data_IF_297918204124
#
_entry.id   IF_297918204124
#
_cell.length_a   1.000
_cell.length_b   1.000
_cell.length_c   1.000
_cell.angle_alpha   90.00
_cell.angle_beta   90.00
_cell.angle_gamma   90.00
#
_symmetry.space_group_name_H-M   'P 1'
#
loop_
_entity.id
_entity.type
_entity.pdbx_description
1 polymer ?
#
# COMPACT_ATOMS: atom_id res chain seq x y z
N UNK A 1 26.48 59.45 -24.87
CA UNK A 1 25.02 58.98 -24.37
C UNK A 1 23.71 58.88 -25.09
N UNK A 2 23.56 59.67 -26.28
CA UNK A 2 22.66 59.29 -27.21
C UNK A 2 22.82 58.14 -27.99
N UNK A 3 23.43 57.97 -28.82
CA UNK A 3 23.57 56.81 -29.46
C UNK A 3 23.73 55.24 -28.33
N UNK A 4 24.55 55.92 -27.15
CA UNK A 4 24.31 54.43 -26.38
C UNK A 4 22.99 53.85 -26.22
N UNK A 5 21.97 55.05 -25.62
CA UNK A 5 20.50 54.91 -25.67
C UNK A 5 19.57 54.53 -27.12
N UNK A 6 20.34 54.85 -27.83
CA UNK A 6 19.35 54.19 -29.22
C UNK A 6 19.82 52.87 -29.48
N UNK A 7 20.91 52.71 -29.36
CA UNK A 7 21.47 50.96 -29.51
C UNK A 7 20.39 50.26 -28.29
N UNK A 8 20.75 50.93 -27.13
CA UNK A 8 19.81 50.17 -26.17
C UNK A 8 18.32 49.99 -26.45
N UNK A 9 17.64 51.06 -27.40
CA UNK A 9 16.04 50.53 -27.51
C UNK A 9 16.10 49.48 -28.45
N UNK A 10 17.01 49.44 -29.32
CA UNK A 10 17.06 48.69 -30.36
C UNK A 10 17.44 47.45 -29.83
N UNK A 11 18.31 46.82 -29.05
CA UNK A 11 19.05 45.53 -28.67
C UNK A 11 17.82 44.93 -27.71
N UNK A 12 17.17 46.09 -26.58
CA UNK A 12 16.65 44.98 -25.45
C UNK A 12 15.07 45.74 -25.70
N UNK A 13 13.91 44.89 -25.10
CA UNK A 13 13.04 44.72 -24.97
C UNK A 13 12.12 45.65 -24.34
N UNK A 14 13.04 45.94 -23.00
CA UNK A 14 12.68 46.96 -21.88
C UNK A 14 14.17 47.78 -21.78
N UNK A 15 13.74 49.29 -22.29
CA UNK A 15 14.85 49.75 -22.30
C UNK A 15 15.02 51.04 -20.51
N UNK A 16 16.22 49.73 -19.35
CA UNK A 16 16.45 50.34 -18.39
C UNK A 16 17.35 51.14 -18.31
N UNK A 17 17.33 52.76 -17.81
CA UNK A 17 18.46 53.15 -18.02
C UNK A 17 20.26 52.67 -17.79
N UNK A 18 20.29 51.62 -16.94
CA UNK A 18 21.02 50.85 -16.57
C UNK A 18 21.77 49.91 -17.47
N UNK A 19 20.91 49.73 -19.00
CA UNK A 19 21.49 49.45 -19.63
C UNK A 19 21.87 49.64 -21.07
N UNK A 20 21.57 51.28 -21.01
CA UNK A 20 22.77 52.21 -22.04
C UNK A 20 24.55 52.36 -21.48
N UNK A 21 24.09 52.50 -19.89
CA UNK A 21 25.33 52.74 -19.16
C UNK A 21 26.02 51.05 -19.51
N UNK A 22 25.71 50.09 -19.34
CA UNK A 22 26.29 48.76 -19.33
C UNK A 22 26.77 49.02 -21.01
N UNK A 23 26.18 49.37 -22.27
CA UNK A 23 26.62 48.90 -22.89
C UNK A 23 28.09 50.36 -23.57
N UNK A 24 27.71 51.73 -22.65
CA UNK A 24 28.68 52.47 -22.78
C UNK A 24 30.27 52.57 -22.20
N UNK A 25 29.89 51.33 -21.13
CA UNK A 25 31.26 50.93 -20.15
C UNK A 25 31.52 49.52 -21.08
N UNK A 26 31.09 48.55 -21.66
CA UNK A 26 31.51 47.74 -22.44
C UNK A 26 32.01 48.06 -24.06
N UNK A 27 31.90 49.56 -24.25
CA UNK A 27 32.22 50.07 -25.50
C UNK A 27 33.29 50.24 -25.27
N UNK A 28 33.57 51.31 -23.77
CA UNK A 28 35.02 52.01 -23.53
C UNK A 28 36.15 50.96 -23.32
N UNK A 29 35.45 49.80 -22.65
CA UNK A 29 36.14 49.10 -22.06
C UNK A 29 37.00 47.82 -23.37
N UNK A 30 36.06 47.50 -24.44
CA UNK A 30 36.72 47.40 -25.57
C UNK A 30 37.65 47.75 -26.62
N UNK A 31 37.34 49.25 -26.58
CA UNK A 31 38.21 50.44 -27.18
C UNK A 31 39.53 50.12 -26.69
N UNK A 32 39.52 50.00 -24.85
CA UNK A 32 41.17 50.07 -24.55
C UNK A 32 41.69 48.26 -24.04
N UNK A 33 40.71 47.86 -24.29
CA UNK A 33 41.31 46.39 -24.08
C UNK A 33 41.29 45.25 -25.36
N UNK A 34 40.73 45.82 -26.39
CA UNK A 34 40.15 44.73 -27.71
C UNK A 34 39.99 43.36 -27.23
N UNK A 35 39.33 43.71 -26.12
CA UNK A 35 37.74 42.42 -25.57
C UNK A 35 36.99 42.59 -24.73
N UNK A 36 36.07 41.82 -24.47
CA UNK A 36 35.09 42.14 -23.69
C UNK A 36 34.87 41.50 -22.05
N UNK A 37 34.41 42.43 -21.64
CA UNK A 37 34.84 42.77 -20.13
C UNK A 37 34.16 40.85 -19.61
N UNK A 38 34.66 40.14 -18.46
CA UNK A 38 34.75 39.08 -18.36
C UNK A 38 33.47 38.89 -17.09
N UNK A 39 32.04 38.18 -17.59
CA UNK A 39 30.89 38.18 -16.80
C UNK A 39 31.60 37.77 -15.42
N UNK A 40 31.51 38.23 -14.62
CA UNK A 40 31.55 37.49 -13.23
C UNK A 40 30.45 37.14 -11.95
N UNK A 41 29.04 37.18 -13.36
CA UNK A 41 27.95 36.74 -12.66
C UNK A 41 27.52 35.46 -12.44
N UNK A 42 27.73 35.00 -11.59
CA UNK A 42 27.40 33.70 -10.87
C UNK A 42 28.85 32.87 -10.27
N UNK A 43 30.05 33.93 -10.83
CA UNK A 43 31.26 33.79 -10.19
C UNK A 43 31.22 33.91 -8.92
N UNK A 44 30.56 33.13 -7.52
CA UNK A 44 30.90 33.49 -6.25
C UNK A 44 32.27 32.80 -5.84
N UNK A 45 32.72 33.41 -4.91
CA UNK A 45 33.66 32.27 -3.92
C UNK A 45 33.51 31.24 -3.51
N UNK A 46 34.00 29.97 -3.84
CA UNK A 46 33.35 28.63 -3.49
C UNK A 46 33.44 28.59 -2.01
N UNK A 47 32.62 29.17 -1.15
CA UNK A 47 33.24 28.69 0.29
C UNK A 47 32.96 27.11 0.41
N UNK A 48 34.32 26.98 0.99
CA UNK A 48 34.39 25.21 1.25
C UNK A 48 33.67 25.13 2.25
N UNK A 49 32.63 23.93 1.37
CA UNK A 49 31.70 23.46 2.27
C UNK A 49 32.51 23.02 3.27
N UNK A 50 31.96 22.49 4.19
CA UNK A 50 32.53 22.10 6.09
C UNK A 50 32.16 20.30 5.81
N UNK A 51 31.48 20.14 4.60
CA UNK A 51 31.47 18.59 3.87
C UNK A 51 32.60 18.43 3.23
N UNK A 52 33.32 19.00 3.01
CA UNK A 52 34.68 18.71 2.04
C UNK A 52 35.75 18.54 2.57
N UNK A 53 35.61 19.01 4.02
CA UNK A 53 36.71 18.55 4.98
C UNK A 53 36.92 16.89 5.17
N UNK A 54 38.12 16.65 5.21
CA UNK A 54 38.41 15.14 5.43
C UNK A 54 38.69 14.86 6.66
N UNK A 55 38.38 15.55 7.58
CA UNK A 55 38.04 14.80 8.90
C UNK A 55 36.82 14.69 9.27
N UNK A 56 35.99 15.68 8.91
CA UNK A 56 34.39 15.85 9.03
C UNK A 56 34.05 14.94 7.89
N UNK A 57 34.00 14.49 6.58
CA UNK A 57 34.18 13.56 5.83
C UNK A 57 34.20 11.95 6.56
N UNK A 58 35.04 12.21 7.53
CA UNK A 58 35.43 10.45 7.85
C UNK A 58 34.55 10.42 9.22
N UNK A 59 34.22 11.60 9.82
CA UNK A 59 33.15 11.19 11.48
C UNK A 59 31.74 11.36 10.49
N UNK A 60 31.85 11.57 9.43
CA UNK A 60 30.32 11.16 8.81
C UNK A 60 29.83 10.04 8.01
N UNK A 61 30.92 9.63 7.69
CA UNK A 61 30.91 7.70 7.13
C UNK A 61 31.15 6.90 8.18
N UNK A 62 31.81 7.22 9.33
CA UNK A 62 32.03 6.42 10.87
C UNK A 62 30.54 6.10 11.17
N UNK A 63 29.49 7.53 11.67
CA UNK A 63 28.42 7.53 12.04
C UNK A 63 27.35 6.78 10.91
N UNK A 64 27.57 7.06 9.64
CA UNK A 64 26.52 6.34 8.73
C UNK A 64 26.70 4.82 8.56
N UNK A 65 27.83 4.56 8.87
CA UNK A 65 28.24 3.09 8.79
C UNK A 65 27.67 2.37 10.41
N UNK A 66 27.69 3.27 11.04
CA UNK A 66 27.28 2.69 13.16
C UNK A 66 25.88 2.46 12.71
N UNK A 67 25.00 2.98 11.77
CA UNK A 67 23.71 3.16 11.67
C UNK A 67 23.01 1.96 11.43
N UNK A 68 23.99 0.90 10.53
CA UNK A 68 23.31 -0.25 10.14
C UNK A 68 22.85 -0.01 8.81
N UNK A 69 22.85 0.98 7.92
CA UNK A 69 21.26 1.18 6.82
C UNK A 69 20.07 1.51 7.51
N UNK A 70 20.05 2.22 8.58
CA UNK A 70 18.59 2.47 9.06
C UNK A 70 18.67 4.11 8.77
N UNK A 71 19.59 4.95 8.29
CA UNK A 71 20.23 6.38 7.76
C UNK A 71 19.11 7.10 7.24
N UNK A 72 18.21 7.99 7.54
CA UNK A 72 17.64 8.80 6.99
C UNK A 72 18.29 10.32 6.73
N UNK A 73 17.74 11.20 6.00
CA UNK A 73 18.44 12.52 6.13
C UNK A 73 17.74 13.53 7.34
N UNK A 74 16.69 12.80 8.25
CA UNK A 74 16.54 13.52 9.33
C UNK A 74 17.32 12.96 10.49
N UNK A 75 17.91 12.01 10.45
CA UNK A 75 18.99 11.24 11.62
C UNK A 75 20.50 11.65 11.54
N UNK A 76 20.37 12.23 9.87
CA UNK A 76 21.76 12.57 9.84
C UNK A 76 21.93 13.73 10.33
N UNK A 77 20.41 14.75 10.34
CA UNK A 77 20.66 16.01 10.39
C UNK A 77 20.37 16.01 12.16
N UNK A 78 20.25 15.33 12.88
CA UNK A 78 19.96 15.30 14.21
C UNK A 78 21.72 15.05 14.64
N UNK A 79 22.53 14.22 14.30
CA UNK A 79 23.67 13.88 14.38
C UNK A 79 24.59 15.24 14.20
N UNK A 80 24.28 15.84 12.89
CA UNK A 80 24.90 16.92 12.07
C UNK A 80 24.65 17.69 13.13
N UNK A 81 24.15 18.23 13.44
CA UNK A 81 23.15 18.91 14.94
C UNK A 81 23.75 18.95 16.27
N UNK A 82 24.25 17.81 16.54
CA UNK A 82 24.13 16.88 18.20
C UNK A 82 25.35 16.83 18.44
N UNK A 83 25.92 16.51 17.33
CA UNK A 83 27.53 15.43 17.33
C UNK A 83 28.28 16.25 16.69
N UNK A 84 28.18 16.43 14.97
CA UNK A 84 29.41 16.63 14.32
C UNK A 84 29.81 17.77 14.69
N UNK A 85 28.86 19.26 14.27
CA UNK A 85 29.46 20.75 14.46
C UNK A 85 29.86 20.95 16.13
N UNK A 86 29.53 20.18 16.97
CA UNK A 86 29.88 20.28 18.30
C UNK A 86 31.13 20.02 18.69
N UNK A 87 31.55 18.81 18.51
CA UNK A 87 32.82 17.95 18.33
C UNK A 87 33.53 19.42 17.37
N UNK A 88 33.42 20.12 16.17
CA UNK A 88 33.90 21.05 15.45
C UNK A 88 34.38 22.19 16.11
N UNK A 89 33.89 22.41 17.27
CA UNK A 89 34.37 23.97 17.53
C UNK A 89 33.57 24.74 17.33
N UNK A 90 31.91 24.58 16.57
CA UNK A 90 31.34 25.53 15.82
C UNK A 90 30.07 25.78 16.84
N UNK A 91 30.42 26.81 17.80
CA UNK A 91 29.52 27.13 18.98
C UNK A 91 28.14 27.96 18.89
N UNK A 92 28.42 28.60 17.76
CA UNK A 92 27.00 29.07 16.90
C UNK A 92 25.70 27.75 17.08
N UNK A 93 24.68 27.69 16.91
CA UNK A 93 23.64 26.96 16.98
C UNK A 93 23.10 27.08 15.65
N UNK A 94 23.95 26.43 14.42
CA UNK A 94 23.58 26.42 13.05
C UNK A 94 22.66 24.58 12.96
N UNK A 95 21.32 25.14 12.84
CA UNK A 95 20.73 24.11 12.31
C UNK A 95 20.56 23.85 10.99
N UNK A 96 20.80 22.70 10.36
CA UNK A 96 20.52 22.54 8.72
C UNK A 96 19.68 22.33 8.14
N UNK A 97 18.88 22.57 7.47
CA UNK A 97 17.51 21.89 6.61
C UNK A 97 17.92 20.46 6.36
N UNK A 98 16.69 19.76 6.15
CA UNK A 98 16.95 18.40 5.81
C UNK A 98 16.96 18.48 4.38
N UNK A 99 17.01 19.82 3.40
CA UNK A 99 17.46 19.64 1.80
C UNK A 99 18.82 19.40 2.08
N UNK A 100 19.68 20.04 3.17
CA UNK A 100 21.08 19.97 3.08
C UNK A 100 21.49 18.95 3.43
N UNK A 101 21.04 18.48 4.68
CA UNK A 101 21.12 17.04 4.90
C UNK A 101 21.51 15.92 4.11
N UNK A 102 19.69 16.03 3.29
CA UNK A 102 19.90 15.39 2.14
C UNK A 102 21.04 15.67 0.74
N UNK A 103 21.59 16.76 0.98
CA UNK A 103 22.35 16.96 -0.30
C UNK A 103 23.38 16.52 -0.07
N UNK A 104 24.17 16.88 1.50
CA UNK A 104 25.48 16.17 1.99
C UNK A 104 25.34 14.71 2.03
N UNK A 105 24.48 13.88 2.60
CA UNK A 105 24.20 12.36 1.87
C UNK A 105 24.99 11.52 0.12
N UNK A 106 24.47 12.71 -0.34
CA UNK A 106 24.60 12.85 -2.11
C UNK A 106 26.08 13.07 -2.30
N UNK A 107 26.41 14.14 -1.83
CA UNK A 107 28.24 14.42 -1.47
C UNK A 107 29.14 13.74 -1.21
N UNK A 108 28.36 12.98 0.04
CA UNK A 108 29.23 11.80 0.72
C UNK A 108 29.08 10.08 -0.30
N UNK A 109 28.53 10.41 -1.32
CA UNK A 109 28.39 9.34 -2.25
C UNK A 109 27.16 8.67 -1.77
N UNK A 110 26.23 8.66 -1.20
CA UNK A 110 25.18 8.06 -0.73
C UNK A 110 23.81 8.48 -1.40
N UNK A 111 22.97 7.47 -2.04
CA UNK A 111 21.86 7.73 -2.78
C UNK A 111 20.68 7.04 -2.37
N UNK A 112 19.50 7.26 -2.04
CA UNK A 112 18.22 6.31 -1.95
C UNK A 112 18.02 5.67 -3.17
N UNK A 113 17.68 4.54 -2.44
CA UNK A 113 17.65 3.22 -3.46
C UNK A 113 16.63 3.23 -2.84
N UNK A 114 15.31 2.55 -4.01
CA UNK A 114 14.34 1.66 -3.77
C UNK A 114 14.54 -0.05 -4.33
N UNK A 115 13.92 -1.05 -3.57
CA UNK A 115 13.87 -1.84 -4.36
C UNK A 115 12.90 -2.38 -5.06
N UNK A 116 12.58 -2.58 -6.01
CA UNK A 116 11.77 -2.73 -6.88
C UNK A 116 12.09 -4.59 -6.83
N UNK A 117 10.95 -4.73 -6.51
CA UNK A 117 10.33 -6.03 -6.54
C UNK A 117 9.53 -6.17 -7.43
N UNK A 118 9.58 -7.59 -8.45
CA UNK A 118 8.70 -7.74 -9.66
C UNK A 118 7.61 -6.75 -10.36
N UNK A 119 7.87 -6.44 -11.27
CA UNK A 119 6.30 -5.89 -11.70
C UNK A 119 5.18 -7.21 -11.80
N UNK A 120 4.45 -6.70 -11.12
CA UNK A 120 3.07 -7.57 -10.95
C UNK A 120 2.29 -6.95 -12.00
N UNK A 121 1.91 -7.43 -12.84
CA UNK A 121 1.23 -6.54 -14.17
C UNK A 121 -0.34 -6.90 -13.81
N UNK A 122 -0.80 -6.00 -12.87
CA UNK A 122 -2.13 -6.50 -12.17
C UNK A 122 -3.47 -6.29 -13.35
N UNK A 123 -4.19 -7.11 -13.99
CA UNK A 123 -5.31 -7.33 -14.76
C UNK A 123 -6.41 -6.37 -14.70
N UNK A 124 -5.92 -5.34 -13.91
CA UNK A 124 -6.87 -4.53 -13.53
C UNK A 124 -7.42 -3.58 -14.63
N UNK A 125 -6.24 -3.00 -15.18
CA UNK A 125 -6.85 -2.52 -16.61
C UNK A 125 -7.68 -3.43 -17.95
N UNK A 126 -7.74 -4.53 -17.50
CA UNK A 126 -8.25 -5.34 -18.74
C UNK A 126 -10.00 -4.44 -19.01
N UNK A 127 -9.87 -4.93 -20.25
CA UNK A 127 -11.63 -4.43 -20.63
C UNK A 127 -12.69 -4.97 -19.68
N UNK A 128 -12.68 -6.04 -19.60
CA UNK A 128 -14.01 -6.93 -19.03
C UNK A 128 -13.84 -6.90 -17.75
N UNK A 129 -12.71 -6.44 -16.65
CA UNK A 129 -12.27 -5.86 -15.48
C UNK A 129 -12.80 -4.34 -15.04
N UNK A 130 -12.89 -3.40 -16.14
CA UNK A 130 -13.05 -2.44 -15.94
C UNK A 130 -14.29 -1.90 -16.14
N UNK A 131 -15.17 -2.57 -16.66
CA UNK A 131 -16.56 -2.92 -17.18
C UNK A 131 -17.22 -3.23 -16.23
N UNK A 132 -16.80 -4.41 -15.45
CA UNK A 132 -17.35 -5.32 -14.48
C UNK A 132 -17.22 -4.35 -12.89
N UNK A 133 -16.03 -3.37 -13.17
CA UNK A 133 -15.85 -2.37 -11.95
C UNK A 133 -16.65 -1.15 -11.48
N UNK A 134 -17.28 -1.53 -12.78
CA UNK A 134 -18.66 -0.19 -13.34
C UNK A 134 -20.17 -0.93 -12.59
N UNK A 135 -20.31 -1.79 -12.72
CA UNK A 135 -21.52 -2.52 -12.43
C UNK A 135 -21.33 -2.61 -10.64
N UNK A 136 -19.88 -2.78 -10.34
CA UNK A 136 -19.78 -3.11 -9.02
C UNK A 136 -19.83 -1.59 -8.13
N UNK A 137 -19.46 -0.58 -9.02
CA UNK A 137 -19.53 0.77 -8.19
C UNK A 137 -20.89 1.29 -8.12
N UNK A 138 -21.87 0.64 -9.17
CA UNK A 138 -23.05 1.03 -9.21
C UNK A 138 -23.76 0.02 -7.99
N UNK A 139 -23.55 -0.86 -7.94
CA UNK A 139 -23.94 -1.44 -6.54
C UNK A 139 -23.52 -1.03 -5.45
N UNK A 140 -22.37 -0.74 -5.15
CA UNK A 140 -21.74 -0.05 -3.74
C UNK A 140 -22.40 1.27 -3.59
N UNK A 141 -22.56 2.16 -4.87
CA UNK A 141 -23.55 3.22 -4.45
C UNK A 141 -24.79 3.46 -4.31
N UNK A 142 -25.52 2.47 -4.57
CA UNK A 142 -26.90 1.89 -3.97
C UNK A 142 -27.32 1.81 -2.88
N UNK A 143 -25.59 1.33 -2.19
CA UNK A 143 -26.30 1.16 -0.57
C UNK A 143 -25.64 2.64 -0.03
N UNK A 144 -24.79 3.39 -0.75
CA UNK A 144 -24.21 4.42 0.07
C UNK A 144 -25.56 5.53 0.63
N UNK A 145 -26.74 5.55 0.25
CA UNK A 145 -28.01 6.13 0.64
C UNK A 145 -27.96 6.03 1.90
N UNK A 146 -28.11 4.45 2.24
CA UNK A 146 -28.45 3.63 3.60
C UNK A 146 -27.36 3.78 4.55
N UNK A 147 -25.71 4.05 4.43
CA UNK A 147 -25.07 4.26 4.88
C UNK A 147 -24.19 5.73 6.25
N UNK A 148 -23.85 5.74 7.11
CA UNK A 148 -23.44 7.04 7.59
C UNK A 148 -22.89 7.66 6.62
N UNK A 149 -22.37 9.01 7.08
CA UNK A 149 -21.16 9.52 6.44
C UNK A 149 -20.36 10.64 7.21
N UNK A 150 -18.79 10.75 7.15
CA UNK A 150 -18.36 10.96 7.80
C UNK A 150 -17.71 12.50 7.47
N UNK A 151 -17.83 13.96 7.92
CA UNK A 151 -17.11 14.98 7.26
C UNK A 151 -16.55 16.02 8.77
N UNK A 152 -15.57 16.69 7.92
CA UNK A 152 -15.65 17.55 8.60
C UNK A 152 -13.65 17.43 9.49
N UNK A 153 -12.78 17.73 10.02
CA UNK A 153 -11.49 17.31 10.48
C UNK A 153 -11.54 16.13 11.58
N UNK A 154 -12.80 16.42 12.35
CA UNK A 154 -12.61 15.56 13.35
C UNK A 154 -13.89 13.90 13.18
N UNK A 155 -13.78 14.19 11.81
CA UNK A 155 -14.64 13.06 11.13
C UNK A 155 -16.31 12.37 11.86
N UNK A 156 -17.01 14.04 12.04
CA UNK A 156 -18.31 13.52 13.10
C UNK A 156 -19.53 12.85 12.03
N UNK A 157 -20.00 12.08 12.06
CA UNK A 157 -20.97 10.69 12.04
C UNK A 157 -21.71 11.58 11.74
N UNK A 158 -22.26 11.54 10.29
CA UNK A 158 -23.78 11.78 9.96
C UNK A 158 -24.88 10.68 9.70
N UNK A 159 -26.07 10.27 9.96
CA UNK A 159 -26.75 9.19 10.05
C UNK A 159 -27.48 9.67 8.78
N UNK A 160 -27.66 8.39 7.98
CA UNK A 160 -28.86 8.31 7.15
C UNK A 160 -30.06 8.82 7.08
N UNK A 161 -30.42 9.69 5.62
CA UNK A 161 -32.02 9.80 5.84
C UNK A 161 -32.50 8.64 5.18
N UNK A 162 -33.22 7.42 6.76
CA UNK A 162 -33.82 6.53 6.17
C UNK A 162 -35.09 6.66 6.25
N UNK A 163 -36.10 6.03 5.12
CA UNK A 163 -37.70 5.79 5.05
C UNK A 163 -38.10 4.66 6.25
N UNK A 164 -39.25 5.13 6.64
CA UNK A 164 -40.26 3.94 7.41
C UNK A 164 -40.00 2.78 6.66
N UNK A 165 -39.02 1.95 7.54
CA UNK A 165 -38.94 0.29 7.38
C UNK A 165 -37.56 0.12 6.76
N UNK A 166 -36.46 1.47 6.36
CA UNK A 166 -35.29 0.70 5.95
C UNK A 166 -34.36 0.81 7.30
N UNK A 167 -33.20 -0.02 7.43
CA UNK A 167 -32.04 -0.20 8.09
C UNK A 167 -30.98 0.38 7.81
N UNK A 168 -30.24 1.51 8.45
CA UNK A 168 -28.79 1.16 8.42
C UNK A 168 -27.98 0.31 7.79
N UNK A 169 -27.39 0.76 6.56
CA UNK A 169 -25.84 -0.30 6.49
C UNK A 169 -24.88 0.03 6.48
N UNK A 170 -24.36 -0.87 7.75
CA UNK A 170 -22.66 -0.69 7.97
C UNK A 170 -21.50 -1.70 7.03
N UNK A 171 -21.17 -1.19 6.56
CA UNK A 171 -19.68 -1.72 5.69
C UNK A 171 -18.82 -2.10 6.42
N UNK A 172 -18.53 -3.43 5.93
CA UNK A 172 -17.52 -4.65 7.05
C UNK A 172 -16.58 -4.64 5.96
N UNK A 173 -15.42 -4.40 5.97
CA UNK A 173 -14.16 -4.94 5.06
C UNK A 173 -13.80 -5.85 5.69
N UNK A 174 -12.93 -6.75 4.96
CA UNK A 174 -12.23 -7.80 4.94
C UNK A 174 -11.08 -8.11 4.50
N UNK A 175 -9.80 -8.33 4.76
CA UNK A 175 -8.64 -8.56 3.85
C UNK A 175 -7.66 -9.63 4.96
N UNK A 176 -6.33 -10.26 4.52
CA UNK A 176 -5.69 -11.13 4.78
C UNK A 176 -4.06 -10.53 4.49
N UNK A 177 -3.35 -10.32 5.87
CA UNK A 177 -1.94 -9.80 5.42
C UNK A 177 -0.99 -10.66 5.54
N UNK A 178 0.31 -11.34 5.08
CA UNK A 178 1.48 -11.86 5.60
C UNK A 178 2.36 -10.88 5.96
N UNK A 179 2.60 -11.10 7.12
CA UNK A 179 3.97 -10.15 7.76
C UNK A 179 5.32 -11.68 7.98
N UNK A 180 6.29 -10.93 7.64
CA UNK A 180 7.40 -11.85 7.31
C UNK A 180 8.49 -11.48 8.52
N UNK A 181 9.07 -12.20 9.05
CA UNK A 181 10.53 -11.95 10.06
C UNK A 181 11.48 -10.99 9.49
N UNK A 182 11.71 -11.39 7.84
CA UNK A 182 12.27 -10.37 7.50
C UNK A 182 11.70 -9.14 6.51
N UNK A 183 10.79 -8.91 6.92
CA UNK A 183 10.44 -7.55 6.32
C UNK A 183 10.78 -6.65 6.75
N UNK A 184 11.53 -5.80 5.92
CA UNK A 184 12.57 -4.79 6.34
C UNK A 184 12.03 -3.58 5.53
N UNK A 185 12.31 -2.19 5.82
CA UNK A 185 12.50 -0.92 5.33
C UNK A 185 12.90 -1.19 3.58
N UNK A 186 11.99 -1.03 2.52
CA UNK A 186 12.31 -1.36 1.17
C UNK A 186 12.97 -0.13 0.87
N UNK A 187 13.11 1.24 1.34
CA UNK A 187 14.10 1.66 0.94
C UNK A 187 15.03 2.66 1.81
N UNK A 188 16.51 2.21 1.46
CA UNK A 188 17.26 2.86 2.07
C UNK A 188 18.36 3.86 1.05
N UNK A 189 19.41 4.22 2.22
CA UNK A 189 20.22 5.27 1.88
C UNK A 189 21.73 4.27 1.91
N UNK A 190 21.95 4.28 0.40
CA UNK A 190 22.94 3.39 0.66
C UNK A 190 24.09 4.23 -0.53
N UNK A 191 25.63 3.37 0.18
CA UNK A 191 26.53 4.09 -0.80
C UNK A 191 26.42 3.77 -1.91
N UNK A 192 26.46 4.12 -3.12
CA UNK A 192 26.47 4.12 -4.72
C UNK A 192 27.66 2.84 -4.56
N UNK A 193 27.03 2.15 -5.35
CA UNK A 193 27.76 0.74 -5.77
C UNK A 193 27.87 -0.19 -4.45
N UNK A 194 27.39 -0.02 -3.53
CA UNK A 194 27.31 -0.98 -2.20
C UNK A 194 25.47 -1.42 -2.79
N UNK A 195 25.35 -2.41 -2.11
CA UNK A 195 23.90 -3.14 -2.21
C UNK A 195 24.24 -3.94 -0.22
N UNK A 196 23.03 -3.35 0.42
CA UNK A 196 22.86 -3.54 1.40
C UNK A 196 22.07 -4.95 1.90
N UNK A 197 23.29 -6.01 2.27
CA UNK A 197 23.00 -7.65 2.40
C UNK A 197 22.28 -7.71 2.79
N UNK A 198 20.71 -8.03 3.01
CA UNK A 198 20.34 -8.52 3.75
C UNK A 198 20.05 -10.39 3.96
N UNK A 199 19.25 -10.98 4.53
CA UNK A 199 19.29 -12.10 5.07
C UNK A 199 18.45 -12.81 4.14
N UNK A 200 19.15 -13.41 3.22
CA UNK A 200 18.66 -14.38 2.23
C UNK A 200 17.09 -15.27 2.82
N UNK A 201 15.99 -15.04 1.98
CA UNK A 201 14.55 -15.30 2.27
C UNK A 201 13.71 -14.63 3.37
N UNK A 202 12.61 -15.23 3.12
CA UNK A 202 11.86 -13.96 3.99
C UNK A 202 11.72 -14.43 5.65
N UNK A 203 12.00 -15.39 5.75
CA UNK A 203 12.10 -16.52 7.07
C UNK A 203 10.96 -16.83 7.38
N UNK A 204 10.10 -17.08 8.88
CA UNK A 204 9.02 -17.26 9.67
C UNK A 204 7.88 -15.56 9.29
N UNK A 205 6.94 -16.66 8.85
CA UNK A 205 5.51 -15.72 8.60
C UNK A 205 4.44 -15.54 9.39
N UNK A 206 3.88 -14.73 10.20
CA UNK A 206 2.32 -14.79 10.49
C UNK A 206 1.28 -14.04 9.64
N UNK A 207 0.41 -14.63 9.20
CA UNK A 207 -0.88 -14.17 8.57
C UNK A 207 -1.64 -13.65 9.73
N UNK A 208 -2.46 -12.16 9.38
CA UNK A 208 -3.47 -11.78 10.09
C UNK A 208 -5.15 -12.04 9.00
N UNK A 209 -5.74 -12.05 9.64
CA UNK A 209 -6.81 -12.20 8.73
C UNK A 209 -7.99 -10.87 9.39
N UNK A 210 -8.46 -10.13 9.43
CA UNK A 210 -8.71 -8.99 9.88
C UNK A 210 -10.13 -8.31 9.63
N UNK A 211 -11.40 -7.90 10.56
CA UNK A 211 -12.64 -7.02 9.47
C UNK A 211 -12.66 -5.79 9.95
N UNK A 212 -12.67 -4.90 9.21
CA UNK A 212 -12.44 -3.40 9.51
C UNK A 212 -13.78 -2.48 8.86
N UNK A 213 -14.36 -1.35 10.16
CA UNK A 213 -15.80 -0.85 9.27
C UNK A 213 -15.33 0.64 9.82
N UNK A 214 -16.13 1.52 9.52
CA UNK A 214 -15.56 3.20 9.39
C UNK A 214 -15.88 3.33 11.28
N UNK A 215 -17.25 2.82 11.37
CA UNK A 215 -17.77 3.03 12.91
C UNK A 215 -17.57 2.07 13.79
N UNK A 216 -16.70 1.20 13.81
CA UNK A 216 -15.72 0.66 14.97
C UNK A 216 -14.52 0.72 14.52
N UNK A 217 -13.63 0.55 13.73
CA UNK A 217 -12.60 0.80 13.00
C UNK A 217 -12.20 -0.60 13.43
N UNK A 218 -11.77 -1.70 14.02
CA UNK A 218 -11.73 -2.93 13.97
C UNK A 218 -12.76 -3.66 14.92
N UNK A 219 -13.68 -4.84 14.20
CA UNK A 219 -14.61 -5.78 14.49
C UNK A 219 -14.53 -6.12 16.14
N UNK A 220 -14.67 -5.60 17.17
CA UNK A 220 -14.28 -5.84 18.35
C UNK A 220 -15.44 -5.31 19.59
N UNK A 221 -15.65 -6.23 20.09
CA UNK A 221 -16.29 -5.72 21.64
C UNK A 221 -15.23 -5.25 22.36
N UNK A 222 -16.21 -3.67 23.47
CA UNK A 222 -15.24 -3.74 24.34
C UNK A 222 -15.30 -4.48 25.18
N UNK A 223 -14.75 -3.70 26.72
CA UNK A 223 -14.73 -5.10 27.64
C UNK A 223 -16.01 -5.34 28.28
N UNK A 224 -16.97 -4.45 28.66
CA UNK A 224 -18.51 -4.52 29.46
C UNK A 224 -19.36 -5.29 28.22
N UNK A 225 -19.33 -4.95 26.80
CA UNK A 225 -20.05 -6.12 26.17
C UNK A 225 -19.41 -7.36 25.43
N UNK A 226 -18.50 -7.70 26.35
CA UNK A 226 -18.11 -9.09 26.24
C UNK A 226 -18.41 -9.56 27.00
N UNK A 227 -17.97 -8.98 28.55
CA UNK A 227 -18.41 -9.02 29.73
C UNK A 227 -20.03 -10.03 29.53
N UNK A 228 -21.08 -8.99 28.89
CA UNK A 228 -22.31 -9.21 29.00
C UNK A 228 -22.50 -9.96 28.21
N UNK A 229 -21.64 -10.93 27.21
CA UNK A 229 -21.98 -11.67 26.11
C UNK A 229 -20.66 -12.27 26.10
N UNK A 230 -20.40 -13.33 27.04
CA UNK A 230 -18.90 -13.53 27.22
C UNK A 230 -18.69 -15.19 26.46
N UNK A 231 -19.82 -15.51 25.56
CA UNK A 231 -19.77 -16.77 24.53
C UNK A 231 -19.77 -16.48 23.09
N UNK A 232 -19.76 -14.91 22.94
CA UNK A 232 -19.22 -13.84 21.87
C UNK A 232 -17.77 -13.73 22.04
N UNK A 233 -16.88 -13.91 21.07
CA UNK A 233 -15.38 -13.76 21.24
C UNK A 233 -15.41 -12.20 20.72
N UNK A 234 -14.09 -11.59 21.77
CA UNK A 234 -14.09 -10.50 22.11
C UNK A 234 -13.11 -9.63 20.89
N UNK A 235 -12.76 -10.39 19.70
CA UNK A 235 -12.08 -9.63 18.72
C UNK A 235 -12.39 -10.68 17.35
N UNK A 236 -12.85 -10.06 16.35
CA UNK A 236 -12.76 -11.13 14.82
C UNK A 236 -11.65 -11.12 14.29
N UNK A 237 -10.03 -11.04 14.55
CA UNK A 237 -9.32 -10.95 13.98
C UNK A 237 -8.88 -12.92 14.46
N UNK A 238 -7.64 -13.23 13.41
CA UNK A 238 -7.55 -14.79 13.61
C UNK A 238 -5.93 -14.31 12.95
N UNK A 239 -5.63 -15.74 13.32
CA UNK A 239 -3.93 -15.61 13.40
C UNK A 239 -3.49 -17.14 12.42
N UNK A 240 -2.63 -17.18 11.56
CA UNK A 240 -2.19 -18.36 11.20
C UNK A 240 -0.61 -17.99 11.21
N UNK A 241 0.45 -19.11 10.83
CA UNK A 241 1.46 -19.62 11.25
C UNK A 241 1.34 -20.29 9.65
N UNK A 242 1.82 -19.29 8.28
CA UNK A 242 1.76 -20.50 7.05
C UNK A 242 2.46 -21.22 7.19
N UNK A 243 3.13 -22.68 7.00
CA UNK A 243 3.93 -23.31 6.44
C UNK A 243 3.18 -24.82 6.65
N UNK A 244 3.67 -26.08 5.96
CA UNK A 244 3.42 -27.47 5.57
C UNK A 244 3.70 -28.09 7.38
N UNK A 245 4.65 -27.44 7.57
CA UNK A 245 5.30 -28.02 8.99
C UNK A 245 4.97 -26.92 10.26
N UNK A 246 3.73 -26.44 10.02
CA UNK A 246 3.13 -25.32 10.87
C UNK A 246 1.33 -25.64 11.09
N UNK A 247 0.97 -24.66 10.75
CA UNK A 247 -0.67 -24.48 10.95
C UNK A 247 -0.82 -24.30 9.46
N UNK A 248 -0.49 -24.99 8.75
CA UNK A 248 -1.06 -25.12 7.37
C UNK A 248 -1.15 -23.86 6.69
N UNK A 249 -2.30 -23.90 5.80
CA UNK A 249 -2.28 -22.24 4.65
C UNK A 249 -3.88 -21.83 5.05
N UNK A 250 -3.99 -20.62 4.85
CA UNK A 250 -5.55 -19.94 5.11
C UNK A 250 -5.81 -21.13 3.77
N UNK A 251 -7.40 -21.20 4.15
CA UNK A 251 -8.46 -21.98 3.45
C UNK A 251 -9.58 -21.33 3.68
N UNK A 252 -10.96 -21.44 2.42
CA UNK A 252 -12.39 -20.96 2.70
C UNK A 252 -12.90 -21.08 3.85
N UNK A 253 -12.34 -22.82 4.50
CA UNK A 253 -13.16 -23.22 5.62
C UNK A 253 -12.55 -22.01 7.21
N UNK A 254 -11.29 -22.04 7.28
CA UNK A 254 -10.92 -20.51 7.82
C UNK A 254 -11.77 -19.63 7.58
N UNK A 255 -11.94 -18.75 7.03
CA UNK A 255 -12.33 -17.95 6.74
C UNK A 255 -14.33 -18.25 6.82
N UNK A 256 -14.75 -19.60 6.01
CA UNK A 256 -16.46 -19.34 7.30
C UNK A 256 -16.48 -19.40 8.16
N UNK A 257 -15.59 -20.16 9.12
CA UNK A 257 -15.62 -19.94 10.72
C UNK A 257 -15.56 -19.13 11.49
N UNK A 258 -14.47 -18.20 10.96
CA UNK A 258 -14.10 -17.00 11.26
C UNK A 258 -15.54 -15.52 11.10
N UNK A 259 -16.04 -16.02 9.78
CA UNK A 259 -17.24 -14.79 9.31
C UNK A 259 -18.28 -15.55 10.23
N UNK A 260 -18.77 -17.18 11.05
CA UNK A 260 -19.71 -17.11 11.47
C UNK A 260 -19.63 -17.10 12.88
N UNK A 261 -18.41 -17.69 13.44
CA UNK A 261 -18.07 -17.65 14.74
C UNK A 261 -17.67 -16.28 15.75
N UNK A 262 -17.00 -15.62 14.80
CA UNK A 262 -16.35 -14.13 15.05
C UNK A 262 -17.60 -13.24 14.57
N UNK A 263 -17.38 -12.76 13.68
CA UNK A 263 -17.59 -11.57 12.75
C UNK A 263 -18.72 -11.09 12.66
N UNK A 264 -20.15 -12.26 11.94
CA UNK A 264 -21.16 -12.00 12.50
C UNK A 264 -21.96 -12.13 13.90
N UNK A 265 -21.41 -13.16 15.17
CA UNK A 265 -21.76 -12.46 15.95
C UNK A 265 -21.64 -11.39 16.64
N UNK A 266 -19.97 -10.58 16.71
CA UNK A 266 -19.60 -9.52 17.00
C UNK A 266 -20.32 -8.78 16.59
N UNK A 267 -20.64 -8.29 15.25
CA UNK A 267 -21.36 -7.28 14.03
C UNK A 267 -22.93 -7.01 15.06
N UNK A 268 -23.81 -8.48 15.39
CA UNK A 268 -25.26 -8.32 15.67
C UNK A 268 -24.89 -8.07 17.08
N UNK A 269 -23.94 -8.13 17.61
CA UNK A 269 -23.56 -7.24 19.38
C UNK A 269 -23.70 -5.66 19.40
N UNK A 270 -22.78 -5.36 18.17
CA UNK A 270 -22.39 -4.00 17.99
C UNK A 270 -23.15 -3.28 17.49
N UNK A 271 -24.13 -3.74 16.43
CA UNK A 271 -25.47 -3.14 15.29
C UNK A 271 -26.30 -3.86 15.66
N UNK A 272 -27.19 -4.61 16.49
CA UNK A 272 -28.71 -5.12 16.64
C UNK A 272 -29.77 -4.66 15.56
N UNK A 273 -29.60 -3.05 15.12
CA UNK A 273 -30.84 -2.80 14.68
C UNK A 273 -30.04 -2.54 12.87
N UNK A 274 -28.87 -3.01 12.47
CA UNK A 274 -28.64 -2.56 11.41
C UNK A 274 -28.33 -3.69 10.47
N UNK A 275 -27.90 -3.56 9.08
CA UNK A 275 -27.54 -4.64 8.35
C UNK A 275 -26.08 -4.32 8.06
N UNK A 276 -25.56 -5.89 8.12
CA UNK A 276 -23.96 -5.79 7.70
C UNK A 276 -24.00 -5.78 6.63
N UNK A 277 -23.25 -4.66 5.68
CA UNK A 277 -22.52 -5.38 4.18
C UNK A 277 -21.25 -5.52 4.19
N UNK A 278 -20.72 -7.30 4.19
CA UNK A 278 -19.55 -7.45 4.36
C UNK A 278 -18.85 -7.50 2.44
N UNK A 279 -17.48 -6.83 2.74
CA UNK A 279 -16.90 -7.35 1.42
C UNK A 279 -15.81 -7.57 1.28
N UNK A 280 -15.71 -8.36 0.22
CA UNK A 280 -14.19 -9.20 0.48
C UNK A 280 -13.62 -8.96 -0.78
N UNK A 281 -12.36 -9.72 -1.15
CA UNK A 281 -11.86 -9.33 -2.43
C UNK A 281 -12.35 -10.52 -3.10
N UNK A 282 -11.44 -10.42 -4.64
CA UNK A 282 -12.36 -11.99 -5.15
C UNK A 282 -10.94 -12.82 -5.58
N UNK A 283 -10.78 -13.53 -4.31
CA UNK A 283 -9.51 -14.00 -4.17
C UNK A 283 -9.89 -15.68 -4.25
N UNK A 284 -9.72 -16.58 -4.71
CA UNK A 284 -9.87 -17.71 -5.02
C UNK A 284 -10.25 -18.87 -4.03
N UNK A 285 -9.68 -18.32 -2.76
CA UNK A 285 -10.78 -19.21 -1.49
C UNK A 285 -11.71 -18.45 -1.62
N UNK A 286 -12.08 -17.31 -1.50
CA UNK A 286 -13.40 -16.77 -1.32
C UNK A 286 -14.00 -17.16 -2.47
N UNK A 287 -13.79 -17.65 -3.70
CA UNK A 287 -15.27 -18.34 -4.67
C UNK A 287 -14.79 -19.80 -4.49
N UNK A 288 -14.20 -20.59 -3.02
CA UNK A 288 -14.19 -21.76 -3.14
C UNK A 288 -15.89 -22.56 -3.07
N UNK A 289 -16.58 -23.42 -3.79
CA UNK A 289 -17.17 -24.25 -3.74
C UNK A 289 -17.02 -25.16 -2.42
N UNK A 290 -18.36 -25.41 -1.99
CA UNK A 290 -18.19 -26.26 -1.12
C UNK A 290 -18.23 -27.70 -1.40
N UNK A 291 -17.44 -28.41 -0.33
CA UNK A 291 -16.76 -29.73 -0.80
C UNK A 291 -17.50 -30.55 -1.18
N UNK A 292 -19.43 -30.61 -0.93
CA UNK A 292 -19.79 -31.07 -1.61
C UNK A 292 -20.81 -30.47 -3.00
N UNK A 293 -20.14 -29.68 -3.75
CA UNK A 293 -20.75 -28.99 -4.70
C UNK A 293 -20.73 -29.49 -6.30
N UNK A 294 -21.78 -29.31 -7.59
CA UNK A 294 -21.94 -30.31 -8.37
C UNK A 294 -21.25 -29.20 -8.95
N UNK A 295 -19.94 -29.84 -9.09
CA UNK A 295 -18.73 -29.49 -10.10
C UNK A 295 -18.55 -30.32 -11.66
N UNK A 296 -19.35 -30.44 -12.47
CA UNK A 296 -19.09 -31.17 -13.41
C UNK A 296 -17.18 -31.73 -13.76
N UNK A 297 -16.49 -30.11 -14.34
CA UNK A 297 -14.98 -30.65 -14.16
C UNK A 297 -14.38 -31.38 -13.19
N UNK A 298 -14.74 -31.16 -12.08
CA UNK A 298 -14.42 -32.57 -11.19
C UNK A 298 -14.45 -33.76 -10.88
N UNK A 299 -15.88 -34.08 -11.69
CA UNK A 299 -15.99 -35.17 -12.39
C UNK A 299 -14.81 -36.14 -12.84
N UNK A 300 -14.81 -37.69 -12.28
CA UNK A 300 -14.16 -38.51 -13.57
C UNK A 300 -15.30 -38.74 -14.24
N UNK A 301 -14.61 -39.70 -15.27
CA UNK A 301 -15.21 -40.13 -16.60
C UNK A 301 -16.62 -41.84 -15.90
N UNK A 302 -15.63 -42.17 -15.12
CA UNK A 302 -15.56 -43.49 -14.25
C UNK A 302 -16.27 -43.79 -13.11
N UNK A 303 -17.31 -44.30 -12.06
CA UNK A 303 -17.40 -44.11 -10.70
C UNK A 303 -16.04 -44.49 -9.97
N UNK A 304 -16.26 -43.99 -9.06
CA UNK A 304 -14.80 -44.04 -8.36
C UNK A 304 -13.88 -43.05 -8.22
N UNK A 305 -12.51 -43.54 -7.84
CA UNK A 305 -11.55 -42.97 -8.04
C UNK A 305 -11.07 -41.49 -7.17
N UNK A 306 -10.14 -40.57 -7.49
CA UNK A 306 -10.13 -39.71 -6.92
C UNK A 306 -11.03 -38.39 -7.23
N UNK A 307 -12.24 -38.40 -6.79
CA UNK A 307 -12.97 -37.57 -6.94
C UNK A 307 -13.93 -37.04 -5.80
N UNK A 308 -14.39 -35.39 -5.56
CA UNK A 308 -15.25 -35.58 -4.49
C UNK A 308 -16.73 -36.42 -4.66
N UNK A 309 -17.30 -36.32 -3.73
CA UNK A 309 -18.76 -36.93 -2.99
C UNK A 309 -19.42 -36.15 -3.06
N UNK A 310 -20.07 -35.34 -4.52
CA UNK A 310 -21.15 -34.36 -4.53
C UNK A 310 -22.55 -35.02 -3.88
N UNK A 311 -23.26 -33.98 -3.20
CA UNK A 311 -24.96 -33.99 -2.98
C UNK A 311 -25.54 -33.69 -4.25
N UNK A 312 -26.44 -34.98 -3.68
CA UNK A 312 -27.64 -35.12 -4.55
C UNK A 312 -28.59 -34.02 -5.17
N UNK A 313 -29.01 -34.00 -6.11
CA UNK A 313 -29.59 -33.07 -6.76
C UNK A 313 -30.56 -33.13 -7.36
N UNK A 314 -31.31 -31.95 -7.86
CA UNK A 314 -32.38 -31.98 -9.11
C UNK A 314 -32.65 -32.03 -10.56
N UNK A 315 -32.87 -32.32 -11.47
CA UNK A 315 -32.89 -32.29 -13.07
C UNK A 315 -34.01 -31.92 -13.88
N UNK A 316 -33.71 -31.67 -14.97
CA UNK A 316 -35.17 -31.50 -15.71
C UNK A 316 -36.11 -30.46 -15.79
N UNK A 317 -37.03 -30.45 -16.39
CA UNK A 317 -38.40 -29.34 -16.51
C UNK A 317 -39.08 -30.31 -14.86
N UNK A 318 -38.93 -31.38 -15.11
CA UNK A 318 -39.97 -32.39 -14.20
C UNK A 318 -38.88 -32.41 -12.11
N UNK A 319 -38.17 -31.72 -12.25
CA UNK A 319 -37.10 -31.82 -10.98
C UNK A 319 -36.88 -33.23 -10.48
N UNK A 320 -36.58 -34.23 -11.57
CA UNK A 320 -36.36 -36.00 -11.29
C UNK A 320 -35.10 -35.40 -10.44
N UNK A 321 -35.03 -35.71 -9.37
CA UNK A 321 -34.58 -37.04 -8.14
C UNK A 321 -32.78 -36.95 -8.76
N UNK A 322 -31.74 -37.11 -8.41
CA UNK A 322 -30.59 -37.47 -9.33
C UNK A 322 -29.63 -37.62 -7.75
N UNK A 323 -29.49 -39.17 -7.07
CA UNK A 323 -27.98 -39.05 -6.56
C UNK A 323 -26.99 -39.22 -7.41
N UNK A 324 -25.82 -38.46 -6.51
CA UNK A 324 -24.78 -38.68 -7.41
C UNK A 324 -23.31 -39.37 -6.79
N UNK A 325 -24.42 -40.04 -5.81
CA UNK A 325 -23.80 -41.33 -5.30
C UNK A 325 -24.02 -42.70 -5.53
N UNK A 326 -23.64 -43.75 -5.95
CA UNK A 326 -23.98 -44.99 -5.91
C UNK A 326 -24.26 -45.88 -4.90
N UNK A 327 -24.88 -46.75 -4.75
CA UNK A 327 -25.39 -47.94 -3.79
C UNK A 327 -24.41 -48.03 -2.94
N UNK A 328 -23.44 -48.47 -3.05
CA UNK A 328 -22.13 -48.45 -2.79
C UNK A 328 -21.25 -47.57 -1.97
N UNK A 329 -21.67 -46.55 -1.97
CA UNK A 329 -21.41 -45.16 -1.39
C UNK A 329 -19.93 -44.09 -1.90
N UNK A 330 -19.81 -45.26 -3.69
CA UNK A 330 -18.74 -44.51 -3.99
C UNK A 330 -19.39 -43.23 -5.48
N UNK A 331 -18.58 -42.04 -5.36
CA UNK A 331 -19.27 -41.20 -6.59
C UNK A 331 -19.14 -41.76 -7.73
N UNK A 332 -20.90 -41.37 -8.03
CA UNK A 332 -21.23 -41.78 -9.54
C UNK A 332 -20.05 -40.80 -10.90
N UNK A 333 -19.75 -41.58 -11.59
CA UNK A 333 -18.78 -41.29 -13.08
C UNK A 333 -19.72 -40.18 -13.97
N UNK A 334 -19.02 -39.41 -14.61
CA UNK A 334 -19.71 -38.19 -15.73
C UNK A 334 -20.84 -39.22 -16.25
N UNK A 335 -20.31 -39.88 -17.05
CA UNK A 335 -20.87 -40.91 -17.76
C UNK A 335 -21.96 -41.64 -17.39
N UNK A 336 -22.21 -42.15 -16.48
CA UNK A 336 -23.03 -42.53 -15.17
C UNK A 336 -24.44 -41.50 -15.41
N UNK A 337 -23.77 -40.30 -14.61
CA UNK A 337 -24.68 -39.21 -14.39
C UNK A 337 -25.43 -38.61 -16.09
N UNK A 338 -24.99 -38.90 -16.77
CA UNK A 338 -25.40 -38.64 -18.42
C UNK A 338 -26.31 -39.35 -19.02
N UNK A 339 -25.96 -40.58 -18.97
CA UNK A 339 -26.71 -42.26 -19.10
C UNK A 339 -28.47 -41.99 -18.69
N UNK A 340 -28.21 -41.70 -16.97
CA UNK A 340 -28.86 -41.59 -16.03
C UNK A 340 -30.03 -40.26 -16.49
N UNK A 341 -29.89 -39.58 -17.22
CA UNK A 341 -30.23 -38.12 -17.80
C UNK A 341 -30.67 -38.37 -19.51
N UNK A 342 -30.22 -39.31 -19.89
CA UNK A 342 -30.67 -39.49 -20.82
C UNK A 342 -29.99 -39.10 -22.23
N UNK A 343 -28.92 -38.55 -22.10
CA UNK A 343 -27.48 -38.01 -22.60
C UNK A 343 -26.35 -38.43 -22.99
#
# INVERSE_FOLDING_TARGET
MKASKEAAQLIFIDCAPNRARSIQYWVNFWLQNNHLPMSRQGKHQKTIRLIDDEDIVVKCHTWIRSQGGTTTPLKFKEFVEQKLLINSGITKKKTIAKATATRWLNVLGYSFQSQKQGTYYDGHERPDVVEYRKLFLDKIYSYERYMAKYEGETMERIPPMLESNNKEIILVTHDECIFYSNNGKRDVWTKIGELPLRKKGNRRSIMVSEFLSEECGRLKLNAQQHQENSSIPQEARTYLQPGKDREGYWTSEHLIDQVKTKAIPIFETLFPNCIGLFAFDNSSNHAAFRHDALVASKMNLKPGGKQPKMRNTVFGLNNQYQSMVNENGEPKGMKQVLIERGL
#
